data_IF_927964622640
#
_entry.id   IF_927964622640
#
_cell.length_a   1.000
_cell.length_b   1.000
_cell.length_c   1.000
_cell.angle_alpha   90.00
_cell.angle_beta   90.00
_cell.angle_gamma   90.00
#
_symmetry.space_group_name_H-M   'P 1'
#
loop_
_entity.id
_entity.type
_entity.pdbx_description
1 polymer ?
#
# COMPACT_ATOMS: atom_id res chain seq x y z
N UNK A 1 -11.34 -1.62 13.78
CA UNK A 1 -11.90 -2.93 13.13
C UNK A 1 -10.88 -3.47 12.96
N UNK A 2 -10.53 -4.90 13.02
CA UNK A 2 -9.83 -5.64 12.88
C UNK A 2 -9.54 -6.43 11.91
N UNK A 3 -8.34 -6.52 11.15
CA UNK A 3 -8.01 -7.46 10.11
C UNK A 3 -7.05 -8.48 10.59
N UNK A 4 -7.08 -9.28 9.59
CA UNK A 4 -5.99 -10.72 10.18
C UNK A 4 -5.26 -11.06 8.73
N UNK A 5 -4.29 -10.87 8.96
CA UNK A 5 -2.87 -12.01 8.17
C UNK A 5 -2.78 -13.66 8.33
N UNK A 6 -1.58 -13.80 7.07
CA UNK A 6 -0.84 -15.00 7.43
C UNK A 6 0.02 -15.18 8.81
N UNK A 7 0.35 -13.76 8.72
CA UNK A 7 1.48 -13.99 9.97
C UNK A 7 0.86 -13.25 10.96
N UNK A 8 0.01 -12.60 11.14
CA UNK A 8 -0.59 -11.99 11.94
C UNK A 8 -1.77 -11.36 12.47
N UNK A 9 -1.95 -9.88 13.06
CA UNK A 9 -3.35 -8.78 13.23
C UNK A 9 -3.15 -7.54 12.76
N UNK A 10 -4.07 -6.64 12.41
CA UNK A 10 -4.04 -5.58 12.45
C UNK A 10 -5.13 -4.70 13.10
N UNK A 11 -5.06 -3.66 13.91
CA UNK A 11 -6.18 -3.14 15.03
C UNK A 11 -6.36 -1.78 14.23
N UNK A 12 -7.84 -1.04 13.66
CA UNK A 12 -7.64 -0.42 13.29
C UNK A 12 -8.64 0.75 13.89
N UNK A 13 -8.04 1.78 14.39
CA UNK A 13 -9.04 3.18 14.62
C UNK A 13 -9.80 3.24 13.78
N UNK A 14 -10.94 3.23 13.57
CA UNK A 14 -12.22 4.18 12.56
C UNK A 14 -12.39 5.34 13.15
N UNK A 15 -11.85 6.62 12.53
CA UNK A 15 -12.23 7.67 13.34
C UNK A 15 -13.91 8.04 12.91
N UNK A 16 -14.60 8.46 14.14
CA UNK A 16 -15.90 9.29 14.12
C UNK A 16 -16.43 9.67 12.63
N UNK A 17 -15.32 10.14 11.65
CA UNK A 17 -15.77 10.63 10.24
C UNK A 17 -15.85 9.83 9.23
N UNK A 18 -15.82 8.29 9.47
CA UNK A 18 -15.61 7.20 8.69
C UNK A 18 -14.49 7.34 7.87
N UNK A 19 -13.31 8.10 7.76
CA UNK A 19 -12.47 8.07 7.35
C UNK A 19 -11.26 6.52 7.34
N UNK A 20 -10.93 6.07 6.49
CA UNK A 20 -10.22 5.03 6.58
C UNK A 20 -8.98 5.91 7.13
N UNK A 21 -8.39 5.23 8.71
CA UNK A 21 -7.00 4.99 8.91
C UNK A 21 -6.22 4.73 8.38
N UNK A 22 -4.85 5.40 8.66
CA UNK A 22 -3.92 5.45 7.24
C UNK A 22 -2.56 4.62 8.33
N UNK A 23 -2.62 4.35 9.39
CA UNK A 23 -2.06 3.17 10.20
C UNK A 23 -2.72 2.85 11.21
N UNK A 24 -2.49 1.65 11.09
CA UNK A 24 -2.96 0.34 12.53
C UNK A 24 -2.49 1.00 13.90
N UNK A 25 -3.48 1.13 14.54
CA UNK A 25 -3.00 1.52 15.93
C UNK A 25 -2.42 0.20 16.70
N UNK A 26 -2.58 -1.22 15.98
CA UNK A 26 -1.88 -2.07 17.15
C UNK A 26 -1.64 -3.04 15.89
N UNK A 27 -0.41 -3.73 15.91
CA UNK A 27 -0.10 -4.82 14.63
C UNK A 27 0.30 -5.95 15.72
N UNK A 28 -0.18 -6.86 15.72
CA UNK A 28 0.15 -7.86 16.38
C UNK A 28 0.69 -9.37 15.21
N UNK A 29 2.25 -9.42 15.63
CA UNK A 29 2.48 -10.74 14.74
C UNK A 29 2.62 -12.21 15.85
N UNK A 30 2.20 -13.28 14.86
CA UNK A 30 2.24 -14.44 15.92
C UNK A 30 4.11 -15.05 15.21
N UNK A 31 3.98 -16.05 16.48
CA UNK A 31 5.37 -17.00 17.05
C UNK A 31 5.16 -17.54 15.40
N UNK A 32 6.74 -17.05 14.69
CA UNK A 32 6.93 -18.17 13.73
C UNK A 32 6.44 -20.32 14.11
N UNK A 33 6.08 -20.91 13.46
CA UNK A 33 6.05 -22.26 12.99
C UNK A 33 4.80 -22.08 14.31
N UNK A 34 3.92 -21.61 14.17
CA UNK A 34 3.19 -21.81 15.86
C UNK A 34 1.91 -22.88 14.79
N UNK A 35 1.50 -23.70 15.99
CA UNK A 35 0.68 -25.04 15.25
C UNK A 35 -0.55 -24.70 15.12
N UNK A 36 -1.29 -25.55 14.09
CA UNK A 36 -2.43 -25.17 14.10
C UNK A 36 -3.10 -25.02 15.69
N UNK A 37 -3.50 -25.56 16.61
CA UNK A 37 -3.39 -25.43 17.60
C UNK A 37 -3.65 -24.05 18.66
N UNK A 38 -2.05 -23.93 18.45
CA UNK A 38 -1.65 -22.34 18.93
C UNK A 38 -2.42 -21.58 17.68
N UNK A 39 -2.34 -21.44 16.52
CA UNK A 39 -3.30 -20.35 15.56
C UNK A 39 -4.63 -20.38 16.02
N UNK A 40 -5.26 -21.42 16.64
CA UNK A 40 -6.91 -21.52 17.01
C UNK A 40 -6.52 -21.16 18.38
N UNK A 41 -6.07 -21.03 19.10
CA UNK A 41 -6.26 -20.45 20.81
C UNK A 41 -5.78 -18.84 20.57
N UNK A 42 -4.88 -18.60 19.81
CA UNK A 42 -4.60 -17.03 19.03
C UNK A 42 -5.40 -16.57 18.64
N UNK A 43 -6.36 -17.36 17.58
CA UNK A 43 -7.73 -16.53 17.02
C UNK A 43 -8.99 -16.59 18.38
N UNK A 44 -8.77 -17.74 19.38
CA UNK A 44 -9.51 -17.01 20.34
C UNK A 44 -9.07 -15.43 21.26
N UNK A 45 -7.90 -15.32 22.01
CA UNK A 45 -7.44 -14.64 22.44
C UNK A 45 -7.55 -12.92 21.47
N UNK A 46 -7.49 -12.82 20.27
CA UNK A 46 -7.71 -11.99 19.51
C UNK A 46 -9.04 -11.38 19.11
N UNK A 47 -10.04 -12.20 19.18
CA UNK A 47 -11.01 -11.83 19.22
C UNK A 47 -12.39 -11.52 20.00
N UNK A 48 -10.95 -11.37 21.57
CA UNK A 48 -11.43 -11.21 22.62
C UNK A 48 -10.59 -9.20 22.95
N UNK A 49 -11.38 -7.99 22.00
CA UNK A 49 -10.45 -7.14 21.95
C UNK A 49 -10.05 -7.08 23.89
N UNK A 50 -9.17 -6.58 24.17
CA UNK A 50 -8.17 -6.50 25.30
C UNK A 50 -8.91 -5.19 25.97
N UNK A 51 -9.85 -4.48 24.81
CA UNK A 51 -11.31 -3.71 25.52
C UNK A 51 -11.99 -4.19 26.44
N UNK A 52 -12.43 -5.40 26.30
CA UNK A 52 -13.08 -5.71 27.25
C UNK A 52 -13.05 -6.82 28.56
N UNK A 53 -11.45 -6.79 28.62
CA UNK A 53 -11.02 -7.42 30.14
C UNK A 53 -10.54 -6.13 30.42
N UNK A 54 -10.47 -5.06 30.30
CA UNK A 54 -10.80 -3.68 30.24
C UNK A 54 -11.99 -3.43 31.12
N UNK A 55 -12.55 -4.04 31.99
CA UNK A 55 -13.14 -3.59 33.11
C UNK A 55 -12.03 -2.97 34.32
N UNK A 56 -11.50 -2.13 33.82
CA UNK A 56 -10.79 -1.23 34.60
C UNK A 56 -9.34 -1.94 34.91
N UNK A 57 -7.99 -2.05 34.04
CA UNK A 57 -6.88 -2.52 34.57
C UNK A 57 -6.53 -1.17 35.44
N UNK A 58 -6.96 -0.02 36.02
CA UNK A 58 -6.70 1.63 36.70
C UNK A 58 -7.34 0.79 38.10
N UNK A 59 -8.16 -0.20 38.38
CA UNK A 59 -8.05 -0.29 39.87
C UNK A 59 -8.41 -1.91 40.21
N UNK A 60 -7.71 -2.42 40.84
CA UNK A 60 -7.97 -3.75 41.45
C UNK A 60 -9.10 -3.92 42.14
N UNK A 61 -10.13 -3.15 42.07
CA UNK A 61 -11.08 -3.88 42.51
C UNK A 61 -12.21 -3.90 41.67
N UNK A 62 -12.36 -3.71 40.23
CA UNK A 62 -12.84 -4.23 39.19
C UNK A 62 -12.79 -5.39 38.68
N UNK A 63 -12.14 -6.19 38.96
CA UNK A 63 -11.15 -7.63 38.90
C UNK A 63 -12.06 -8.29 40.11
N UNK A 64 -11.93 -7.68 41.25
CA UNK A 64 -12.90 -8.37 42.31
C UNK A 64 -14.12 -8.48 42.36
N UNK A 65 -14.90 -7.02 41.72
CA UNK A 65 -16.18 -7.60 41.15
C UNK A 65 -16.79 -8.43 40.12
N UNK A 66 -15.83 -8.70 39.23
CA UNK A 66 -15.93 -9.62 37.99
C UNK A 66 -16.01 -11.31 38.98
N UNK A 67 -15.09 -11.79 39.94
CA UNK A 67 -14.55 -12.84 40.43
C UNK A 67 -15.69 -13.06 41.90
N UNK A 68 -16.31 -12.17 42.18
CA UNK A 68 -17.63 -11.91 43.00
C UNK A 68 -18.89 -12.37 42.29
N UNK A 69 -18.72 -11.82 41.66
CA UNK A 69 -20.10 -12.14 40.12
C UNK A 69 -20.30 -13.57 39.91
N UNK A 70 -18.93 -13.89 39.75
CA UNK A 70 -18.20 -15.40 39.12
C UNK A 70 -18.74 -16.37 40.39
N UNK A 71 -18.19 -15.98 40.95
CA UNK A 71 -18.46 -16.62 42.71
C UNK A 71 -20.07 -16.50 42.84
N UNK A 72 -21.13 -15.63 42.92
CA UNK A 72 -22.30 -15.86 43.23
C UNK A 72 -23.09 -16.88 42.03
N UNK A 73 -22.66 -16.75 40.98
CA UNK A 73 -23.87 -17.64 40.41
C UNK A 73 -23.12 -18.69 40.36
N UNK A 74 -21.90 -19.11 40.01
CA UNK A 74 -21.48 -20.38 40.81
C UNK A 74 -21.94 -20.76 41.68
N UNK A 75 -22.34 -20.59 43.13
CA UNK A 75 -23.19 -20.69 44.00
C UNK A 75 -24.35 -20.99 44.06
N UNK A 76 -24.83 -20.12 43.01
CA UNK A 76 -26.45 -20.03 42.97
C UNK A 76 -26.50 -21.86 41.55
N UNK A 77 -25.64 -21.91 40.58
CA UNK A 77 -25.11 -23.09 39.99
C UNK A 77 -25.49 -24.43 40.42
N UNK A 78 -24.44 -24.13 41.76
CA UNK A 78 -24.25 -25.46 42.68
C UNK A 78 -25.13 -25.77 43.37
N UNK A 79 -25.96 -24.79 44.48
CA UNK A 79 -27.06 -25.01 44.69
C UNK A 79 -28.58 -25.64 43.94
N UNK A 80 -28.27 -25.43 42.49
CA UNK A 80 -29.36 -25.97 41.77
C UNK A 80 -28.79 -27.58 41.14
N UNK A 81 -27.65 -27.75 40.96
CA UNK A 81 -27.43 -28.99 40.64
C UNK A 81 -27.16 -30.02 42.20
N UNK A 82 -26.97 -29.53 43.17
CA UNK A 82 -27.73 -30.41 44.65
C UNK A 82 -29.06 -30.66 44.86
N UNK A 83 -29.83 -29.93 44.21
CA UNK A 83 -31.06 -30.21 44.17
C UNK A 83 -31.68 -30.92 43.30
N UNK A 84 -30.79 -31.35 42.10
CA UNK A 84 -30.75 -32.19 41.18
C UNK A 84 -30.21 -33.47 41.46
N UNK A 85 -29.67 -33.77 42.44
CA UNK A 85 -28.78 -35.05 43.05
C UNK A 85 -27.36 -35.25 42.61
N UNK A 86 -26.77 -34.23 42.17
CA UNK A 86 -25.83 -34.21 41.64
C UNK A 86 -24.55 -34.32 42.68
N UNK A 87 -23.67 -35.47 42.70
CA UNK A 87 -22.35 -35.48 43.91
C UNK A 87 -22.03 -34.09 44.38
N UNK A 88 -21.93 -34.23 45.60
CA UNK A 88 -21.31 -32.85 46.20
C UNK A 88 -19.45 -32.75 45.92
N UNK A 89 -18.97 -33.89 45.77
CA UNK A 89 -17.41 -34.36 45.47
C UNK A 89 -17.78 -33.60 43.89
N UNK A 90 -18.55 -33.55 43.18
CA UNK A 90 -18.32 -33.27 41.67
C UNK A 90 -18.45 -31.78 42.14
N UNK A 91 -19.35 -31.02 42.96
CA UNK A 91 -20.34 -29.78 42.53
C UNK A 91 -19.24 -28.84 43.47
N UNK A 92 -18.92 -29.09 44.81
CA UNK A 92 -17.90 -28.27 45.36
C UNK A 92 -16.31 -27.90 44.65
N UNK A 93 -15.81 -28.94 44.10
CA UNK A 93 -14.65 -28.32 43.47
C UNK A 93 -15.12 -27.95 42.28
N UNK A 94 -15.90 -27.46 41.66
CA UNK A 94 -16.06 -26.76 40.17
C UNK A 94 -16.49 -25.76 40.58
N UNK A 95 -17.40 -25.11 42.01
CA UNK A 95 -18.05 -23.97 42.65
C UNK A 95 -16.53 -23.73 42.67
N UNK A 96 -15.76 -24.07 43.35
CA UNK A 96 -14.31 -23.38 44.22
C UNK A 96 -13.56 -22.98 42.70
N UNK A 97 -13.35 -23.76 41.70
CA UNK A 97 -12.87 -23.80 40.98
C UNK A 97 -12.82 -22.24 40.25
N UNK A 98 -14.18 -22.46 40.03
CA UNK A 98 -15.06 -21.12 38.60
C UNK A 98 -14.63 -19.80 39.00
N UNK A 99 -14.28 -18.91 40.28
CA UNK A 99 -14.21 -17.92 40.18
C UNK A 99 -12.18 -17.61 40.55
N UNK A 100 -11.74 -18.75 40.76
CA UNK A 100 -9.87 -18.84 41.08
C UNK A 100 -9.76 -18.80 38.96
N UNK A 101 -10.52 -19.94 38.61
CA UNK A 101 -10.32 -19.49 36.89
C UNK A 101 -10.24 -17.93 37.01
N UNK A 102 -11.74 -17.68 36.94
CA UNK A 102 -12.43 -16.38 36.53
C UNK A 102 -11.05 -14.74 36.96
N UNK A 103 -10.21 -15.30 38.22
CA UNK A 103 -9.36 -14.17 38.33
C UNK A 103 -7.67 -14.21 37.88
N UNK A 104 -7.71 -15.67 38.04
CA UNK A 104 -6.34 -16.06 37.17
C UNK A 104 -6.20 -16.63 35.83
N UNK A 105 -7.37 -17.04 35.58
CA UNK A 105 -6.96 -17.12 33.46
C UNK A 105 -6.57 -16.35 33.07
N UNK A 106 -7.43 -15.10 33.02
CA UNK A 106 -7.29 -14.30 32.37
C UNK A 106 -5.77 -13.57 32.24
N UNK A 107 -4.97 -13.33 33.53
CA UNK A 107 -3.31 -13.27 33.46
C UNK A 107 -2.69 -14.12 33.02
N UNK A 108 -2.97 -15.31 33.73
CA UNK A 108 -2.32 -16.84 32.69
C UNK A 108 -2.56 -16.44 31.15
N UNK A 109 -3.56 -16.78 30.61
CA UNK A 109 -3.58 -16.30 29.23
C UNK A 109 -2.90 -15.57 28.49
N UNK A 110 -3.26 -14.08 29.00
CA UNK A 110 -2.10 -12.87 28.24
C UNK A 110 -0.97 -13.41 28.63
N UNK A 111 -0.21 -13.57 29.80
CA UNK A 111 1.09 -14.15 29.99
C UNK A 111 1.49 -15.03 28.44
N UNK A 112 0.75 -16.83 28.47
CA UNK A 112 0.65 -17.08 27.53
C UNK A 112 0.47 -16.54 25.74
N UNK A 113 -0.34 -15.93 25.95
CA UNK A 113 -0.68 -15.06 24.62
C UNK A 113 0.48 -14.13 24.51
N UNK A 114 1.07 -13.17 24.91
CA UNK A 114 2.73 -12.65 24.48
C UNK A 114 3.60 -13.20 24.43
N UNK A 115 3.92 -14.64 25.35
CA UNK A 115 4.90 -15.52 24.41
C UNK A 115 4.30 -15.93 23.39
N UNK A 116 3.11 -15.98 22.85
CA UNK A 116 2.88 -16.18 20.86
C UNK A 116 2.87 -15.13 20.13
N UNK A 117 2.43 -13.85 20.89
CA UNK A 117 2.38 -12.75 19.95
C UNK A 117 3.30 -12.10 20.55
N UNK A 118 3.91 -11.13 19.47
CA UNK A 118 4.92 -9.58 19.61
C UNK A 118 3.38 -8.88 19.34
N UNK A 119 2.72 -8.01 20.53
CA UNK A 119 1.89 -6.72 19.84
C UNK A 119 2.63 -5.53 20.23
N UNK A 120 2.81 -4.57 19.17
CA UNK A 120 3.22 -3.12 18.78
C UNK A 120 1.88 -2.14 18.77
N UNK A 121 2.60 -1.31 19.70
CA UNK A 121 1.73 -0.43 19.65
C UNK A 121 2.29 1.19 19.71
N UNK A 122 1.70 2.09 18.91
CA UNK A 122 2.24 3.74 18.35
C UNK A 122 2.55 3.94 17.09
N UNK A 123 2.25 5.29 16.86
CA UNK A 123 2.39 5.35 15.00
C UNK A 123 3.59 4.66 14.46
N UNK A 124 4.69 5.25 14.79
CA UNK A 124 6.09 4.71 14.57
C UNK A 124 6.48 3.47 14.28
N UNK A 125 6.24 2.92 15.40
CA UNK A 125 6.52 1.37 15.45
C UNK A 125 5.40 0.44 14.86
N UNK A 126 4.04 1.15 14.53
CA UNK A 126 3.08 0.39 13.65
C UNK A 126 3.50 0.84 12.39
N UNK A 127 4.10 2.15 12.04
CA UNK A 127 4.35 2.23 10.57
C UNK A 127 5.29 1.34 9.72
N UNK A 128 6.71 1.50 11.08
CA UNK A 128 7.47 0.20 10.71
C UNK A 128 7.42 -0.97 10.53
N UNK A 129 6.40 -1.81 10.95
CA UNK A 129 6.07 -2.59 11.13
C UNK A 129 5.05 -3.35 9.68
N UNK A 130 4.41 -2.11 9.63
CA UNK A 130 3.73 -2.14 8.42
C UNK A 130 4.18 -2.32 7.02
N UNK A 131 5.48 -1.69 7.14
CA UNK A 131 6.57 -1.76 5.99
C UNK A 131 6.99 -3.13 5.69
N UNK A 132 7.52 -3.82 6.64
CA UNK A 132 8.14 -4.90 6.76
C UNK A 132 7.09 -5.90 6.43
N UNK A 133 5.94 -6.03 6.92
CA UNK A 133 4.84 -6.59 6.82
C UNK A 133 3.97 -7.10 5.10
N UNK A 134 4.30 -6.17 4.54
CA UNK A 134 3.81 -5.43 3.21
C UNK A 134 4.93 -6.28 2.49
N UNK A 135 6.36 -6.18 2.49
CA UNK A 135 7.79 -7.17 2.01
C UNK A 135 7.08 -8.61 2.03
N UNK A 136 6.98 -8.90 3.53
CA UNK A 136 6.90 -10.41 4.33
C UNK A 136 5.97 -11.11 3.33
N UNK A 137 4.33 -10.13 2.70
CA UNK A 137 3.01 -10.66 2.23
C UNK A 137 3.57 -10.94 0.92
N UNK A 138 4.13 -10.10 -0.03
CA UNK A 138 4.89 -10.53 -0.77
C UNK A 138 5.54 -11.82 -1.10
N UNK A 139 6.23 -11.75 -0.20
CA UNK A 139 7.15 -13.13 -0.12
C UNK A 139 6.31 -14.62 0.29
N UNK A 140 5.30 -14.13 0.66
CA UNK A 140 4.26 -15.22 1.03
C UNK A 140 3.67 -15.46 -0.26
N UNK A 141 2.93 -14.79 -0.87
CA UNK A 141 2.12 -14.50 -2.21
C UNK A 141 3.26 -15.61 -3.24
N UNK A 142 4.64 -14.87 -3.39
CA UNK A 142 4.81 -15.64 -3.69
C UNK A 142 5.56 -16.92 -3.76
N UNK A 143 5.65 -17.40 -2.68
CA UNK A 143 6.05 -19.33 -2.14
C UNK A 143 4.34 -19.62 -2.45
N UNK A 144 3.29 -18.88 -2.06
CA UNK A 144 1.83 -19.88 -2.78
C UNK A 144 1.71 -20.51 -4.31
N UNK A 145 2.38 -19.17 -4.57
CA UNK A 145 2.32 -19.27 -6.42
C UNK A 145 3.23 -20.46 -6.96
N UNK A 146 4.11 -20.92 -6.14
CA UNK A 146 5.10 -21.91 -6.39
C UNK A 146 5.56 -22.97 -5.18
N UNK A 147 5.62 -24.17 -6.06
CA UNK A 147 6.18 -25.30 -5.30
C UNK A 147 7.63 -25.12 -4.97
N UNK A 148 8.57 -24.58 -5.34
CA UNK A 148 10.29 -24.60 -5.08
C UNK A 148 10.22 -24.12 -3.45
N UNK A 149 10.55 -25.12 -3.28
CA UNK A 149 11.25 -25.28 -1.27
C UNK A 149 11.89 -23.98 -0.83
N UNK A 150 12.81 -23.12 -1.76
CA UNK A 150 13.84 -21.99 -1.26
C UNK A 150 12.76 -20.37 -1.40
N UNK A 151 11.48 -20.31 -2.31
CA UNK A 151 10.29 -19.51 -1.60
C UNK A 151 9.84 -19.99 -0.56
N UNK A 152 9.65 -20.98 -0.02
CA UNK A 152 8.97 -21.66 0.97
C UNK A 152 9.49 -21.00 2.62
N UNK A 153 11.21 -21.63 1.98
CA UNK A 153 11.52 -21.06 3.00
C UNK A 153 12.55 -19.28 3.54
N UNK A 154 11.73 -19.03 2.17
CA UNK A 154 12.12 -17.41 2.14
C UNK A 154 10.89 -17.02 3.22
N UNK A 155 9.86 -17.82 2.44
CA UNK A 155 8.50 -16.80 3.65
C UNK A 155 9.26 -17.05 5.14
N UNK A 156 9.56 -18.61 5.53
CA UNK A 156 9.67 -18.62 7.03
C UNK A 156 10.54 -17.54 7.17
N UNK A 157 11.65 -17.41 6.96
CA UNK A 157 12.84 -16.44 7.36
C UNK A 157 12.04 -15.10 7.32
N UNK A 158 11.48 -14.57 6.27
CA UNK A 158 10.87 -13.40 6.34
C UNK A 158 9.77 -13.24 7.74
N UNK A 159 8.75 -14.11 7.88
CA UNK A 159 8.38 -14.39 8.87
C UNK A 159 9.03 -14.38 10.24
N UNK A 160 9.86 -15.00 10.57
CA UNK A 160 10.78 -15.03 11.57
C UNK A 160 11.47 -13.68 12.16
N UNK A 161 11.71 -12.52 10.85
CA UNK A 161 12.69 -11.43 10.71
C UNK A 161 11.55 -10.16 11.42
N UNK A 162 10.28 -10.48 11.12
CA UNK A 162 9.27 -9.46 11.38
C UNK A 162 8.76 -9.79 12.87
N UNK A 163 8.81 -10.94 13.18
CA UNK A 163 8.68 -11.20 14.72
C UNK A 163 9.61 -10.86 15.45
N UNK A 164 11.18 -10.86 14.87
CA UNK A 164 12.39 -9.87 15.91
C UNK A 164 12.07 -8.39 15.84
N UNK A 165 11.67 -7.96 15.03
CA UNK A 165 10.91 -6.76 14.55
C UNK A 165 10.07 -6.04 15.76
N UNK A 166 9.09 -7.36 15.50
CA UNK A 166 8.11 -7.13 16.83
C UNK A 166 8.84 -6.81 18.41
N UNK A 167 9.54 -7.70 18.46
CA UNK A 167 10.20 -8.42 19.67
C UNK A 167 10.89 -7.10 20.47
N UNK A 168 11.61 -6.39 19.48
CA UNK A 168 12.45 -5.08 19.49
C UNK A 168 11.71 -3.97 19.90
N UNK A 169 10.69 -3.96 18.92
CA UNK A 169 9.73 -2.72 19.37
C UNK A 169 8.82 -2.48 20.24
N UNK A 170 8.33 -4.01 20.65
CA UNK A 170 7.47 -4.03 22.00
C UNK A 170 8.87 -3.98 23.45
N UNK A 171 10.04 -3.65 23.76
CA UNK A 171 10.84 -3.51 24.46
C UNK A 171 11.92 -2.35 24.48
N UNK A 172 11.64 -1.60 23.33
CA UNK A 172 12.33 -0.44 23.15
C UNK A 172 11.45 0.35 22.59
N UNK A 173 11.58 1.55 22.11
CA UNK A 173 11.29 2.56 21.93
C UNK A 173 12.16 2.42 20.28
N UNK A 174 11.31 3.29 19.11
CA UNK A 174 12.20 3.06 18.13
C UNK A 174 13.14 3.91 18.10
N UNK A 175 12.89 4.77 18.55
CA UNK A 175 14.41 5.59 18.21
C UNK A 175 16.53 4.40 19.03
N UNK A 176 15.82 4.64 19.91
CA UNK A 176 16.99 3.20 20.89
C UNK A 176 17.17 1.64 19.80
N UNK A 177 16.31 0.83 19.31
CA UNK A 177 16.20 -0.25 18.43
C UNK A 177 16.74 0.46 16.84
N UNK A 178 16.71 1.38 16.55
CA UNK A 178 16.73 1.87 14.79
C UNK A 178 17.71 0.99 14.34
N UNK A 179 18.76 0.95 14.49
CA UNK A 179 20.20 0.75 13.98
C UNK A 179 19.75 -0.96 13.25
N UNK A 180 19.53 -2.06 14.94
CA UNK A 180 19.08 -3.17 14.59
C UNK A 180 17.74 -3.25 13.84
N UNK A 181 16.88 -2.21 13.81
CA UNK A 181 15.58 -2.37 12.61
C UNK A 181 15.97 -1.89 11.48
N UNK A 182 16.69 -1.03 11.23
CA UNK A 182 17.04 -1.37 9.65
C UNK A 182 17.88 -2.18 9.16
N UNK A 183 19.03 -3.11 10.10
CA UNK A 183 19.46 -4.39 9.69
C UNK A 183 18.31 -5.48 9.42
N UNK A 184 17.35 -5.26 10.28
CA UNK A 184 16.19 -6.65 9.69
C UNK A 184 15.44 -6.18 8.43
N UNK A 185 15.38 -4.55 8.03
CA UNK A 185 14.53 -4.08 6.85
C UNK A 185 15.19 -4.58 5.58
N UNK A 186 17.06 -4.36 5.95
CA UNK A 186 18.07 -4.67 4.89
C UNK A 186 17.49 -5.88 4.44
N UNK A 187 17.78 -6.82 5.54
CA UNK A 187 17.41 -8.71 5.44
C UNK A 187 16.16 -8.98 4.69
N UNK A 188 15.18 -8.26 4.87
CA UNK A 188 14.03 -8.18 4.56
C UNK A 188 13.76 -7.94 2.85
N UNK A 189 14.45 -7.00 2.96
CA UNK A 189 14.51 -6.28 0.91
C UNK A 189 15.20 -7.11 0.22
N UNK A 190 16.16 -7.56 1.17
CA UNK A 190 17.57 -8.19 0.47
C UNK A 190 16.44 -9.62 0.16
N UNK A 191 15.82 -10.33 1.08
CA UNK A 191 15.24 -11.61 0.93
C UNK A 191 13.76 -11.32 -0.01
N UNK A 192 13.92 -10.19 -0.33
CA UNK A 192 12.32 -10.35 -1.17
C UNK A 192 13.13 -9.87 -2.82
N UNK A 193 13.73 -9.34 -2.59
CA UNK A 193 14.66 -9.40 -3.93
C UNK A 193 15.15 -10.57 -4.74
N UNK A 194 15.66 -11.79 -3.36
CA UNK A 194 16.16 -12.89 -3.52
C UNK A 194 14.95 -13.93 -4.72
N UNK A 195 13.59 -13.44 -3.77
CA UNK A 195 12.45 -13.99 -4.31
C UNK A 195 11.72 -13.71 -5.58
N UNK A 196 12.30 -12.51 -6.08
CA UNK A 196 12.04 -11.91 -7.36
C UNK A 196 12.84 -12.39 -8.28
N UNK A 197 14.03 -12.17 -8.33
CA UNK A 197 15.03 -12.84 -9.11
C UNK A 197 14.92 -14.67 -9.38
N UNK A 198 14.57 -15.67 -7.98
CA UNK A 198 14.05 -16.37 -8.39
C UNK A 198 12.77 -16.95 -9.14
N UNK A 199 11.78 -16.20 -9.19
CA UNK A 199 10.54 -15.71 -9.79
C UNK A 199 11.09 -15.63 -11.26
N UNK A 200 11.69 -14.83 -11.77
CA UNK A 200 12.14 -14.32 -12.87
C UNK A 200 12.97 -15.88 -13.99
N UNK A 201 13.85 -15.96 -12.92
CA UNK A 201 14.59 -16.97 -13.43
C UNK A 201 13.57 -18.10 -13.44
N UNK A 202 12.87 -18.96 -12.59
CA UNK A 202 11.41 -20.19 -13.36
C UNK A 202 10.98 -19.66 -14.43
N UNK A 203 10.38 -18.29 -14.25
CA UNK A 203 9.69 -18.18 -15.79
C UNK A 203 10.53 -18.02 -17.62
N UNK A 204 11.81 -17.68 -17.18
CA UNK A 204 12.80 -18.12 -18.22
C UNK A 204 13.09 -19.29 -18.08
N UNK A 205 13.27 -20.19 -17.62
CA UNK A 205 13.24 -21.56 -17.64
C UNK A 205 11.82 -22.08 -18.48
N UNK A 206 10.90 -22.14 -18.14
CA UNK A 206 9.83 -21.92 -17.93
C UNK A 206 9.47 -22.11 -20.30
N UNK A 207 9.89 -20.56 -20.30
CA UNK A 207 9.67 -19.94 -21.52
C UNK A 207 10.76 -20.68 -22.54
N UNK A 208 11.79 -21.34 -22.12
CA UNK A 208 13.15 -22.10 -23.03
C UNK A 208 12.92 -23.47 -23.24
N UNK A 209 11.88 -24.05 -22.13
CA UNK A 209 11.80 -25.33 -22.32
C UNK A 209 10.71 -26.17 -22.83
N UNK A 210 9.91 -25.16 -23.51
CA UNK A 210 8.86 -25.30 -24.74
C UNK A 210 9.40 -24.97 -26.12
N UNK A 211 10.20 -24.74 -26.48
CA UNK A 211 10.79 -24.53 -27.80
C UNK A 211 11.90 -25.90 -28.10
N UNK A 212 12.22 -26.35 -27.71
CA UNK A 212 12.77 -28.09 -27.53
C UNK A 212 12.19 -29.08 -27.45
N UNK A 213 11.05 -29.37 -27.32
CA UNK A 213 10.10 -30.52 -27.92
C UNK A 213 10.15 -30.60 -29.81
N UNK A 214 11.00 -31.61 -30.02
CA UNK A 214 11.17 -31.97 -31.65
C UNK A 214 9.63 -32.57 -32.03
N UNK A 215 9.04 -31.51 -32.74
CA UNK A 215 7.50 -32.33 -33.24
C UNK A 215 8.27 -33.48 -34.15
N UNK A 216 8.55 -34.55 -33.59
CA UNK A 216 9.10 -36.05 -34.13
C UNK A 216 8.10 -36.79 -33.79
N UNK A 217 7.28 -37.74 -35.43
CA UNK A 217 6.58 -38.77 -35.05
C UNK A 217 4.88 -38.49 -35.12
N UNK A 218 4.57 -38.60 -36.61
CA UNK A 218 3.45 -39.14 -37.70
C UNK A 218 2.55 -40.06 -36.14
N UNK A 219 1.49 -39.89 -35.64
CA UNK A 219 0.51 -40.98 -35.27
C UNK A 219 -0.74 -40.57 -35.94
N UNK A 220 -0.94 -41.23 -36.56
CA UNK A 220 -2.34 -41.59 -37.18
C UNK A 220 -4.09 -40.69 -36.55
N UNK A 221 -4.81 -40.25 -37.64
CA UNK A 221 -5.55 -39.51 -37.44
C UNK A 221 -6.97 -40.91 -37.14
N UNK A 222 -7.25 -40.23 -35.58
CA UNK A 222 -8.38 -41.36 -35.18
C UNK A 222 -9.74 -39.98 -35.32
N UNK A 223 -10.95 -41.07 -35.62
CA UNK A 223 -12.48 -40.12 -35.63
C UNK A 223 -12.48 -38.95 -34.70
N UNK A 224 -13.05 -37.56 -35.07
CA UNK A 224 -13.47 -36.99 -34.18
C UNK A 224 -14.57 -37.03 -33.51
N UNK A 225 -15.31 -36.80 -32.05
CA UNK A 225 -16.23 -36.84 -31.85
C UNK A 225 -17.06 -35.72 -31.88
N UNK A 226 -18.48 -35.85 -32.76
CA UNK A 226 -19.08 -34.14 -32.90
C UNK A 226 -19.64 -33.68 -31.22
N UNK A 227 -18.89 -32.65 -31.84
CA UNK A 227 -19.93 -30.93 -30.93
C UNK A 227 -18.60 -30.21 -30.14
N UNK A 228 -18.63 -29.58 -30.47
CA UNK A 228 -18.33 -27.84 -30.16
C UNK A 228 -18.11 -26.69 -31.23
N UNK A 229 -19.59 -26.37 -31.85
CA UNK A 229 -18.60 -25.23 -32.74
C UNK A 229 -18.33 -23.66 -31.40
N UNK A 230 -17.68 -23.11 -32.96
CA UNK A 230 -16.62 -21.94 -31.96
C UNK A 230 -17.66 -20.71 -31.72
N UNK A 231 -17.65 -20.47 -30.74
CA UNK A 231 -18.21 -18.96 -30.08
C UNK A 231 -17.72 -18.04 -31.37
N UNK A 232 -18.42 -17.93 -31.56
CA UNK A 232 -18.77 -15.98 -33.02
C UNK A 232 -17.83 -15.15 -32.11
N UNK A 233 -17.37 -14.06 -32.39
CA UNK A 233 -16.97 -12.86 -32.29
C UNK A 233 -17.68 -12.22 -32.01
N UNK A 234 -17.81 -11.60 -30.80
CA UNK A 234 -18.77 -9.85 -30.07
C UNK A 234 -18.66 -9.51 -31.56
N UNK A 235 -20.21 -8.90 -31.95
CA UNK A 235 -20.59 -7.85 -32.87
C UNK A 235 -20.88 -7.00 -32.02
N UNK A 236 -20.38 -5.63 -32.44
CA UNK A 236 -20.47 -4.59 -31.14
C UNK A 236 -22.48 -4.57 -31.06
N UNK A 237 -22.70 -3.75 -30.35
CA UNK A 237 -24.32 -3.56 -29.56
C UNK A 237 -25.33 -2.66 -30.64
N UNK A 238 -26.38 -2.48 -31.20
CA UNK A 238 -26.78 -1.73 -31.73
C UNK A 238 -27.42 -0.57 -30.86
N UNK A 239 -27.90 0.68 -31.40
CA UNK A 239 -27.91 1.62 -30.31
C UNK A 239 -29.48 1.42 -29.91
N UNK A 240 -30.05 1.84 -28.86
CA UNK A 240 -31.07 1.83 -28.23
C UNK A 240 -31.97 3.29 -28.58
N UNK A 241 -33.32 2.90 -29.40
CA UNK A 241 -33.87 4.08 -30.00
C UNK A 241 -34.86 4.44 -29.07
N UNK A 242 -34.84 5.87 -29.03
CA UNK A 242 -35.33 7.08 -28.87
C UNK A 242 -36.83 6.63 -28.30
N UNK A 243 -36.97 7.22 -26.96
CA UNK A 243 -38.30 8.01 -26.15
C UNK A 243 -38.27 8.30 -24.97
N UNK A 244 -38.38 9.61 -24.77
CA UNK A 244 -38.66 10.79 -25.02
C UNK A 244 -39.83 11.63 -24.11
N UNK A 245 -39.36 12.62 -23.63
CA UNK A 245 -39.61 14.39 -22.86
C UNK A 245 -39.04 13.74 -21.36
N UNK A 246 -38.66 14.56 -20.78
CA UNK A 246 -38.91 16.21 -19.98
C UNK A 246 -37.67 16.83 -19.90
N UNK A 247 -37.96 18.18 -20.25
CA UNK A 247 -36.93 19.33 -19.38
C UNK A 247 -36.02 19.99 -20.49
N UNK A 248 -36.77 20.91 -21.36
CA UNK A 248 -36.33 21.65 -22.18
C UNK A 248 -35.33 23.10 -21.15
N UNK A 249 -34.37 23.35 -21.07
CA UNK A 249 -34.15 25.21 -20.96
C UNK A 249 -32.92 25.18 -21.55
N UNK A 250 -33.05 26.42 -21.99
CA UNK A 250 -31.95 27.04 -23.10
C UNK A 250 -30.80 27.15 -23.12
N UNK A 251 -30.27 26.73 -24.77
CA UNK A 251 -29.05 27.67 -25.22
C UNK A 251 -28.93 29.11 -24.89
N UNK A 252 -28.05 29.53 -24.09
CA UNK A 252 -27.13 30.56 -24.49
C UNK A 252 -25.88 30.15 -25.41
N UNK A 253 -26.59 31.03 -26.99
CA UNK A 253 -25.67 30.81 -27.84
C UNK A 253 -24.30 31.83 -27.97
N UNK A 254 -23.49 31.47 -27.74
CA UNK A 254 -21.84 32.87 -28.31
C UNK A 254 -21.13 32.92 -26.93
N UNK A 255 -19.80 32.30 -27.58
CA UNK A 255 -18.97 32.73 -28.07
C UNK A 255 -18.18 31.89 -28.62
N UNK A 256 -17.13 32.98 -29.71
CA UNK A 256 -16.12 32.37 -30.91
C UNK A 256 -14.87 31.99 -29.83
N UNK A 257 -14.04 30.79 -30.00
CA UNK A 257 -12.84 30.21 -29.84
C UNK A 257 -12.14 30.92 -29.54
N UNK A 258 -11.58 30.70 -28.46
CA UNK A 258 -10.75 32.35 -27.80
C UNK A 258 -9.34 31.55 -28.55
N UNK A 259 -8.77 32.51 -29.06
CA UNK A 259 -7.15 31.99 -29.70
C UNK A 259 -6.05 31.88 -28.76
N UNK A 260 -6.13 30.98 -28.07
CA UNK A 260 -4.87 30.75 -26.94
C UNK A 260 -5.46 29.49 -25.86
N UNK A 261 -5.83 27.99 -26.86
CA UNK A 261 -5.42 26.98 -25.79
C UNK A 261 -3.77 26.80 -25.28
N UNK A 262 -3.71 27.00 -24.24
CA UNK A 262 -2.15 27.29 -23.40
C UNK A 262 -1.59 26.28 -23.56
N UNK A 263 0.00 25.99 -23.82
CA UNK A 263 0.60 25.08 -24.12
C UNK A 263 0.44 23.72 -23.03
N UNK A 264 0.39 22.67 -23.72
CA UNK A 264 0.01 21.72 -22.58
C UNK A 264 1.57 21.28 -22.42
N UNK A 265 2.32 21.80 -21.22
CA UNK A 265 3.03 21.36 -20.53
C UNK A 265 2.69 20.74 -19.36
N UNK A 266 3.93 19.34 -18.93
CA UNK A 266 2.79 18.67 -17.50
C UNK A 266 4.52 18.53 -16.68
N UNK A 267 4.11 18.17 -16.09
CA UNK A 267 4.70 18.29 -14.34
C UNK A 267 4.87 16.73 -13.90
N UNK A 268 6.26 16.14 -14.11
CA UNK A 268 6.16 15.04 -13.68
C UNK A 268 6.96 15.26 -12.24
N UNK A 269 6.71 14.52 -11.58
CA UNK A 269 6.93 13.96 -10.22
C UNK A 269 6.98 12.74 -8.92
N UNK A 270 8.07 12.53 -8.47
CA UNK A 270 8.04 11.32 -7.88
C UNK A 270 7.57 11.52 -6.51
N UNK A 271 6.35 11.13 -5.57
CA UNK A 271 5.99 11.16 -4.46
C UNK A 271 6.26 9.58 -3.49
N UNK A 272 5.74 9.98 -2.17
CA UNK A 272 5.97 8.31 -1.66
C UNK A 272 5.04 7.76 -1.91
N UNK A 273 5.14 6.18 -2.14
CA UNK A 273 4.38 5.14 -2.52
C UNK A 273 3.14 5.37 -2.31
N UNK A 274 2.07 4.68 -2.73
CA UNK A 274 1.08 4.41 -2.74
C UNK A 274 0.31 3.38 -3.34
N UNK A 275 -0.61 2.90 -3.63
CA UNK A 275 -1.58 1.73 -3.64
C UNK A 275 -2.73 2.60 -4.08
N UNK A 276 -3.40 2.22 -5.77
CA UNK A 276 -4.32 2.41 -5.87
C UNK A 276 -5.43 1.37 -6.06
N UNK A 277 -6.43 1.23 -4.63
CA UNK A 277 -7.74 0.62 -4.53
C UNK A 277 -6.94 -0.98 -4.06
N UNK A 278 -7.70 -2.18 -5.14
CA UNK A 278 -6.81 -3.50 -4.51
C UNK A 278 -5.79 -3.70 -5.45
N UNK A 279 -5.23 -2.61 -6.12
CA UNK A 279 -3.86 -3.11 -7.30
C UNK A 279 -2.98 -3.46 -6.40
N UNK A 280 -2.31 -4.62 -7.09
CA UNK A 280 -0.77 -5.06 -6.81
C UNK A 280 -0.07 -4.19 -7.14
N UNK A 281 -0.29 -3.01 -8.28
CA UNK A 281 1.00 -1.98 -8.55
C UNK A 281 0.94 -0.66 -7.75
N UNK A 282 2.22 -0.69 -7.58
CA UNK A 282 3.19 0.62 -6.61
C UNK A 282 2.86 1.64 -7.27
N UNK A 283 2.12 2.75 -7.03
CA UNK A 283 2.27 4.50 -7.72
C UNK A 283 3.48 4.99 -7.04
N UNK A 284 4.35 5.44 -7.81
CA UNK A 284 5.42 6.48 -7.21
C UNK A 284 5.58 8.14 -7.82
N UNK A 285 5.20 7.76 -8.87
CA UNK A 285 5.18 8.97 -9.47
C UNK A 285 4.03 9.64 -10.44
N UNK A 286 4.02 10.43 -10.63
CA UNK A 286 2.82 10.91 -11.57
C UNK A 286 3.16 12.10 -12.33
N UNK A 287 2.37 11.92 -13.29
CA UNK A 287 2.75 12.98 -14.33
C UNK A 287 1.20 14.03 -14.35
N UNK A 288 0.92 14.89 -14.49
CA UNK A 288 -0.23 15.96 -14.58
C UNK A 288 0.17 17.12 -15.82
N UNK A 289 -1.30 17.58 -15.92
CA UNK A 289 -1.12 19.36 -16.50
C UNK A 289 -0.41 20.39 -15.88
N UNK A 290 0.33 21.14 -16.28
CA UNK A 290 0.69 21.97 -15.63
C UNK A 290 -0.47 23.12 -14.96
N UNK A 291 -1.56 23.26 -15.61
CA UNK A 291 -2.22 23.81 -15.39
C UNK A 291 -3.14 23.81 -13.75
N UNK A 292 -2.88 21.82 -13.26
CA UNK A 292 -3.46 21.42 -12.19
C UNK A 292 -2.64 22.50 -11.12
N UNK A 293 -1.54 23.09 -11.12
CA UNK A 293 -1.24 24.26 -9.73
C UNK A 293 -1.81 25.00 -9.91
N UNK A 294 -2.52 25.39 -10.59
CA UNK A 294 -3.36 26.67 -10.70
C UNK A 294 -5.19 26.28 -10.00
N UNK A 295 -4.85 25.21 -9.45
CA UNK A 295 -6.28 24.59 -8.77
C UNK A 295 -6.58 25.39 -7.03
N UNK A 296 -7.37 25.09 -6.88
CA UNK A 296 -7.55 26.42 -5.56
C UNK A 296 -7.41 25.31 -4.38
N UNK A 297 -7.18 23.86 -4.63
CA UNK A 297 -6.86 23.50 -3.15
C UNK A 297 -5.34 22.98 -3.24
N UNK A 298 -4.49 23.67 -4.14
CA UNK A 298 -3.23 23.66 -4.42
C UNK A 298 -2.71 24.83 -3.80
N UNK A 299 -1.64 24.82 -2.58
CA UNK A 299 -1.64 26.03 -1.80
C UNK A 299 -1.16 27.40 -2.81
N UNK A 300 -1.91 28.26 -3.06
CA UNK A 300 -1.46 29.23 -3.37
C UNK A 300 -0.77 30.87 -2.44
N UNK A 301 0.09 31.28 -3.21
CA UNK A 301 0.00 31.57 -4.20
C UNK A 301 1.65 30.55 -4.83
N UNK A 302 2.08 29.43 -4.17
CA UNK A 302 2.88 28.84 -4.63
C UNK A 302 3.03 28.08 -6.11
N UNK A 303 1.46 27.15 -6.17
CA UNK A 303 1.16 26.58 -7.12
C UNK A 303 1.39 27.84 -8.50
N UNK A 304 0.43 28.49 -8.57
CA UNK A 304 0.84 30.10 -9.79
C UNK A 304 2.21 30.11 -9.85
N UNK A 305 3.55 30.19 -9.00
CA UNK A 305 4.52 30.65 -9.45
C UNK A 305 5.33 29.44 -9.93
N UNK A 306 4.77 28.57 -9.35
CA UNK A 306 5.18 27.02 -10.19
C UNK A 306 5.16 27.31 -11.22
N UNK A 307 4.24 27.34 -11.50
CA UNK A 307 3.42 27.09 -12.79
C UNK A 307 3.91 28.18 -14.03
N UNK A 308 4.00 29.64 -13.49
CA UNK A 308 4.33 30.31 -14.51
C UNK A 308 6.14 29.89 -14.70
N UNK A 309 6.95 29.08 -13.76
CA UNK A 309 8.05 28.94 -13.96
C UNK A 309 8.39 27.74 -14.97
N UNK A 310 7.22 26.93 -14.65
CA UNK A 310 7.09 25.46 -15.06
C UNK A 310 6.59 25.77 -17.20
N UNK A 311 5.91 26.77 -17.51
CA UNK A 311 5.27 27.10 -18.60
C UNK A 311 6.09 27.83 -19.26
N UNK A 312 7.32 28.81 -19.04
CA UNK A 312 8.46 29.94 -19.37
C UNK A 312 9.39 29.35 -20.28
N UNK A 313 8.98 29.75 -21.55
CA UNK A 313 9.97 28.46 -22.66
C UNK A 313 10.21 27.43 -23.03
N UNK A 314 9.09 26.89 -22.55
CA UNK A 314 8.66 25.38 -22.70
C UNK A 314 8.07 25.01 -24.58
N UNK A 315 7.85 23.99 -25.14
CA UNK A 315 7.13 23.59 -25.79
C UNK A 315 6.31 22.79 -25.33
N UNK A 316 5.06 23.33 -26.27
CA UNK A 316 4.09 22.63 -26.06
C UNK A 316 3.96 20.42 -26.16
N UNK A 317 3.11 19.76 -25.17
CA UNK A 317 3.42 18.51 -25.09
C UNK A 317 5.01 18.37 -24.12
N UNK A 318 5.73 19.14 -23.51
CA UNK A 318 6.97 18.40 -22.79
C UNK A 318 6.40 18.36 -22.10
N UNK A 319 7.41 17.11 -21.55
CA UNK A 319 7.27 16.61 -19.55
C UNK A 319 8.40 17.36 -19.15
N UNK A 320 8.37 18.10 -17.79
CA UNK A 320 9.08 18.49 -16.94
C UNK A 320 9.19 18.14 -15.34
N UNK A 321 10.11 17.24 -15.49
CA UNK A 321 10.57 16.51 -14.20
C UNK A 321 10.81 17.94 -13.25
N UNK A 322 10.33 17.49 -11.98
CA UNK A 322 10.36 18.29 -10.65
C UNK A 322 11.82 18.68 -10.80
N UNK A 323 13.03 17.73 -10.64
CA UNK A 323 14.42 17.76 -10.82
C UNK A 323 14.99 18.22 -11.62
N UNK A 324 14.35 18.82 -12.86
CA UNK A 324 14.79 19.99 -14.00
C UNK A 324 14.57 21.29 -13.06
N UNK A 325 13.03 21.50 -12.96
CA UNK A 325 12.76 22.57 -12.22
C UNK A 325 14.04 22.96 -11.36
N UNK A 326 14.18 21.90 -10.11
CA UNK A 326 14.64 22.12 -9.33
C UNK A 326 16.28 22.51 -9.75
N UNK A 327 17.14 21.96 -10.68
CA UNK A 327 18.03 22.11 -11.25
C UNK A 327 18.05 23.43 -12.05
N UNK A 328 17.19 24.31 -12.91
CA UNK A 328 17.32 25.29 -12.79
C UNK A 328 17.42 26.26 -11.85
N UNK A 329 16.81 26.20 -10.66
CA UNK A 329 16.70 27.03 -9.39
C UNK A 329 17.85 27.17 -8.41
N UNK A 330 18.68 26.84 -9.58
CA UNK A 330 20.36 26.70 -8.68
C UNK A 330 20.49 25.71 -8.07
N UNK A 331 20.16 24.98 -8.48
CA UNK A 331 19.83 23.44 -7.91
C UNK A 331 18.91 23.05 -6.38
N UNK A 332 17.67 23.84 -6.54
CA UNK A 332 16.95 24.46 -5.50
C UNK A 332 17.11 25.19 -4.73
N UNK A 333 18.58 26.39 -4.28
CA UNK A 333 18.80 27.29 -3.39
C UNK A 333 17.69 28.53 -3.91
N UNK A 334 17.03 28.69 -5.03
CA UNK A 334 16.10 29.38 -4.96
C UNK A 334 14.34 28.92 -5.38
N UNK A 335 14.65 27.94 -4.40
CA UNK A 335 13.06 26.98 -4.24
C UNK A 335 12.30 28.63 -3.27
N UNK A 336 12.60 29.02 -2.29
CA UNK A 336 12.04 29.77 -1.40
C UNK A 336 11.56 31.53 -1.68
N UNK A 337 12.00 31.61 -3.09
CA UNK A 337 11.43 32.76 -3.68
C UNK A 337 10.54 31.83 -4.86
N UNK A 338 10.38 31.01 -5.14
CA UNK A 338 9.47 30.11 -5.96
C UNK A 338 7.83 29.91 -5.19
N UNK A 339 8.26 29.13 -3.78
CA UNK A 339 7.41 28.30 -3.25
C UNK A 339 7.86 27.14 -2.53
N UNK A 340 6.97 26.33 -1.74
CA UNK A 340 6.95 25.34 -0.79
C UNK A 340 6.55 24.11 -2.00
N UNK A 341 7.41 23.93 -2.57
CA UNK A 341 7.50 23.08 -3.58
C UNK A 341 6.49 21.42 -2.91
N UNK A 342 7.43 21.30 -2.07
CA UNK A 342 6.71 20.02 -1.01
C UNK A 342 5.57 20.06 -0.70
N UNK A 343 4.97 21.11 0.07
CA UNK A 343 3.68 21.63 0.18
C UNK A 343 2.65 21.22 -1.22
N UNK A 344 3.34 22.08 -2.19
CA UNK A 344 2.21 21.90 -3.60
C UNK A 344 2.22 20.48 -4.27
N UNK A 345 3.27 19.67 -4.21
CA UNK A 345 2.93 18.17 -4.55
C UNK A 345 2.43 17.05 -4.10
N UNK A 346 2.24 17.45 -2.27
CA UNK A 346 1.28 16.84 -1.61
C UNK A 346 0.11 17.20 -1.47
N UNK A 347 0.05 18.93 -1.99
CA UNK A 347 -1.93 19.17 -2.86
C UNK A 347 -2.36 18.09 -3.83
N UNK A 348 -1.33 18.43 -4.99
CA UNK A 348 -1.24 17.31 -6.08
C UNK A 348 -1.64 16.40 -6.31
N UNK A 349 -0.73 15.34 -5.15
CA UNK A 349 -1.57 14.03 -5.11
C UNK A 349 -2.68 14.09 -3.92
N UNK A 350 -2.98 14.37 -3.67
CA UNK A 350 -4.06 14.53 -2.76
C UNK A 350 -5.39 14.95 -4.00
N UNK A 351 -5.03 16.01 -4.58
CA UNK A 351 -5.90 16.41 -5.83
C UNK A 351 -6.39 15.42 -7.10
N UNK A 352 -5.42 14.54 -7.15
CA UNK A 352 -5.22 13.13 -7.82
C UNK A 352 -5.97 12.37 -7.65
N UNK A 353 -6.22 11.92 -6.06
CA UNK A 353 -6.47 10.87 -5.83
C UNK A 353 -8.23 11.02 -5.22
N UNK A 354 -8.35 12.40 -5.20
CA UNK A 354 -9.70 13.32 -5.11
C UNK A 354 -10.76 12.93 -6.59
N UNK A 355 -9.73 12.74 -7.51
CA UNK A 355 -10.43 12.41 -8.92
C UNK A 355 -10.65 14.02 -9.61
N UNK A 356 -9.97 15.05 -8.67
CA UNK A 356 -10.31 16.37 -9.00
C UNK A 356 -9.54 17.23 -10.61
N UNK A 357 -8.06 16.16 -11.01
CA UNK A 357 -7.64 16.42 -12.13
C UNK A 357 -7.57 15.14 -12.31
N UNK A 358 -6.92 14.96 -13.82
CA UNK A 358 -7.05 13.81 -14.51
C UNK A 358 -5.21 13.62 -14.60
N UNK A 359 -4.67 12.54 -14.33
CA UNK A 359 -3.04 11.91 -14.02
C UNK A 359 -2.41 10.99 -15.18
N UNK A 360 -1.71 10.94 -15.02
CA UNK A 360 -0.88 9.60 -15.16
C UNK A 360 -0.14 8.98 -14.31
N UNK A 361 -0.29 8.21 -13.45
CA UNK A 361 -0.08 7.73 -12.15
C UNK A 361 0.94 6.26 -13.15
N UNK A 362 2.04 6.48 -12.75
CA UNK A 362 3.24 5.33 -12.67
C UNK A 362 3.88 4.97 -11.52
N UNK A 363 4.08 3.41 -11.27
CA UNK A 363 4.83 2.47 -10.68
C UNK A 363 6.56 2.40 -11.17
N UNK A 364 7.21 3.39 -10.96
CA UNK A 364 8.62 3.42 -12.51
C UNK A 364 9.26 2.14 -11.15
N UNK A 365 10.45 1.77 -12.24
CA UNK A 365 11.31 0.66 -11.19
C UNK A 365 12.18 1.86 -10.52
N UNK A 366 12.51 1.48 -9.11
CA UNK A 366 13.41 1.84 -8.44
C UNK A 366 15.32 2.87 -9.16
N UNK A 367 15.50 2.79 -10.11
CA UNK A 367 16.36 3.24 -10.89
C UNK A 367 15.91 4.56 -11.71
N UNK A 368 14.84 3.79 -12.59
CA UNK A 368 14.24 4.97 -13.55
C UNK A 368 13.69 5.89 -12.34
N UNK A 369 12.59 5.81 -11.36
CA UNK A 369 12.34 7.00 -10.35
C UNK A 369 14.02 7.42 -9.78
N UNK A 370 14.54 7.33 -9.45
CA UNK A 370 15.72 7.67 -8.91
C UNK A 370 16.44 8.37 -9.87
N UNK A 371 16.15 8.00 -11.41
CA UNK A 371 17.43 9.03 -12.21
C UNK A 371 16.11 10.24 -12.85
N UNK A 372 15.00 9.98 -12.28
CA UNK A 372 13.93 10.88 -12.72
C UNK A 372 14.07 12.09 -11.51
N UNK A 373 14.23 12.09 -10.31
CA UNK A 373 14.88 12.52 -9.08
C UNK A 373 16.03 13.12 -9.41
N UNK A 374 16.77 12.61 -9.65
CA UNK A 374 18.10 13.09 -10.13
C UNK A 374 18.26 14.84 -11.03
N UNK A 375 19.04 15.19 -11.14
CA UNK A 375 18.77 16.70 -12.57
C UNK A 375 19.44 16.18 -13.15
N UNK A 376 19.27 16.92 -14.46
CA UNK A 376 19.44 16.53 -16.14
C UNK A 376 20.35 16.21 -16.41
N UNK A 377 21.73 16.55 -15.33
CA UNK A 377 22.82 15.96 -15.97
C UNK A 377 23.30 15.06 -14.97
N UNK A 378 22.67 14.51 -13.43
CA UNK A 378 23.04 13.61 -12.63
C UNK A 378 23.14 12.08 -12.91
N UNK A 379 24.30 12.03 -12.13
CA UNK A 379 24.25 9.92 -11.61
C UNK A 379 23.62 9.19 -11.02
N UNK A 380 23.20 8.41 -11.11
CA UNK A 380 22.88 7.51 -10.68
C UNK A 380 23.73 5.70 -10.05
N UNK A 381 23.70 5.04 -9.43
CA UNK A 381 24.79 4.46 -8.99
C UNK A 381 24.45 3.55 -8.10
N UNK A 382 24.51 2.21 -8.71
CA UNK A 382 23.52 0.78 -8.07
C UNK A 382 24.69 -0.10 -8.11
N UNK A 383 24.89 -1.16 -6.96
CA UNK A 383 25.26 -2.11 -6.69
C UNK A 383 24.63 -3.35 -7.85
N UNK A 384 25.45 -3.51 -8.71
CA UNK A 384 24.74 -5.32 -9.09
C UNK A 384 25.44 -6.34 -8.00
N UNK A 385 24.15 -6.83 -7.15
CA UNK A 385 24.98 -7.83 -6.23
C UNK A 385 25.12 -8.96 -6.87
N UNK A 386 24.86 -9.21 -7.92
CA UNK A 386 25.67 -10.46 -8.43
C UNK A 386 27.27 -10.90 -9.12
N UNK A 387 27.67 -9.34 -9.37
CA UNK A 387 28.92 -9.30 -10.14
C UNK A 387 29.69 -8.63 -8.60
N UNK A 388 29.29 -7.62 -7.77
CA UNK A 388 29.62 -6.69 -7.01
C UNK A 388 30.34 -5.43 -7.24
N UNK A 389 29.79 -5.49 -8.71
CA UNK A 389 30.31 -4.13 -9.66
C UNK A 389 29.32 -3.05 -9.45
N UNK A 390 29.45 -1.56 -9.36
CA UNK A 390 29.06 -0.50 -9.34
C UNK A 390 28.84 -0.17 -10.91
N UNK A 391 27.25 -0.08 -11.37
CA UNK A 391 26.69 -0.15 -12.21
C UNK A 391 26.40 1.73 -12.08
N UNK A 392 27.05 2.73 -13.29
CA UNK A 392 26.49 4.36 -13.24
C UNK A 392 25.60 4.31 -14.25
N UNK A 393 24.82 4.92 -13.94
CA UNK A 393 23.03 5.13 -14.88
C UNK A 393 23.46 6.91 -15.18
N UNK A 394 23.30 7.20 -15.96
CA UNK A 394 23.62 8.77 -16.45
C UNK A 394 22.38 9.05 -17.34
N UNK A 395 22.76 10.87 -17.89
CA UNK A 395 21.37 11.50 -18.34
C UNK A 395 21.05 10.64 -19.48
N UNK A 396 21.59 9.79 -20.17
CA UNK A 396 21.19 8.58 -21.44
C UNK A 396 20.31 7.92 -21.02
N UNK A 397 20.12 7.51 -19.98
CA UNK A 397 19.44 6.58 -19.02
C UNK A 397 18.28 7.02 -18.37
N UNK A 398 18.38 8.46 -18.22
CA UNK A 398 17.31 9.39 -17.96
C UNK A 398 16.51 9.86 -19.06
N UNK A 399 17.21 10.08 -20.52
CA UNK A 399 16.51 10.26 -21.65
C UNK A 399 15.77 9.32 -21.79
N UNK A 400 15.94 8.18 -21.69
CA UNK A 400 15.20 6.75 -21.96
C UNK A 400 14.05 6.76 -21.60
N UNK A 401 14.55 7.09 -19.81
CA UNK A 401 13.22 7.28 -18.81
C UNK A 401 11.88 8.04 -19.82
N UNK A 402 12.92 9.31 -19.50
CA UNK A 402 11.93 10.46 -20.74
C UNK A 402 11.37 10.25 -21.38
N UNK A 403 11.69 9.49 -22.94
CA UNK A 403 10.98 9.55 -24.25
C UNK A 403 10.23 8.27 -23.70
N UNK A 404 9.90 6.91 -22.97
CA UNK A 404 8.91 6.30 -22.44
C UNK A 404 7.95 6.90 -21.97
N UNK A 405 8.17 7.59 -21.12
CA UNK A 405 6.63 8.05 -20.50
C UNK A 405 6.23 9.17 -21.38
N UNK A 406 6.88 9.81 -21.96
CA UNK A 406 6.28 10.48 -23.05
C UNK A 406 5.77 10.11 -23.98
N UNK A 407 6.63 8.62 -24.78
CA UNK A 407 5.31 7.65 -25.25
C UNK A 407 4.06 7.44 -24.64
N UNK A 408 3.91 7.30 -23.57
CA UNK A 408 2.67 6.58 -22.90
C UNK A 408 1.85 7.58 -22.71
N UNK A 409 2.17 8.88 -22.28
CA UNK A 409 1.41 10.04 -22.21
C UNK A 409 0.78 10.64 -23.83
N UNK A 410 1.60 10.71 -24.57
CA UNK A 410 1.12 10.69 -26.31
C UNK A 410 -0.13 9.73 -26.75
N UNK A 411 0.31 8.52 -26.24
CA UNK A 411 -1.07 7.60 -26.38
C UNK A 411 -2.24 8.00 -25.61
N UNK A 412 -2.43 8.42 -24.34
CA UNK A 412 -3.38 8.79 -23.85
C UNK A 412 -3.87 10.05 -24.07
N UNK A 413 -2.94 11.33 -24.65
CA UNK A 413 -3.17 12.49 -25.06
C UNK A 413 -3.90 12.51 -26.26
N UNK A 414 -3.55 11.73 -27.22
CA UNK A 414 -4.23 11.31 -28.71
C UNK A 414 -5.96 11.02 -28.20
N UNK A 415 -6.36 10.04 -27.24
CA UNK A 415 -7.81 9.82 -26.97
C UNK A 415 -8.35 10.92 -26.38
N UNK A 416 -8.17 11.62 -25.22
CA UNK A 416 -8.31 12.29 -24.39
C UNK A 416 -6.99 13.45 -23.69
N UNK A 417 -7.32 14.66 -23.69
CA UNK A 417 -5.72 15.72 -22.84
C UNK A 417 -6.14 15.59 -21.32
N UNK A 418 -5.63 15.38 -20.77
CA UNK A 418 -5.63 15.75 -19.19
C UNK A 418 -5.86 16.69 -18.91
N UNK A 419 -7.39 16.56 -18.38
CA UNK A 419 -8.22 17.17 -17.38
C UNK A 419 -7.53 17.77 -16.04
N UNK A 420 -6.85 19.30 -16.50
CA UNK A 420 -6.74 20.13 -15.22
C UNK A 420 -7.44 20.26 -14.05
N UNK A 421 -8.55 19.82 -13.77
CA UNK A 421 -9.63 20.56 -12.85
C UNK A 421 -10.50 21.28 -13.45
N UNK A 422 -11.43 21.59 -12.62
CA UNK A 422 -12.42 22.88 -12.89
C UNK A 422 -11.77 23.85 -11.67
N UNK A 423 -12.17 25.02 -12.03
CA UNK A 423 -12.11 26.53 -10.95
C UNK A 423 -10.82 26.82 -11.29
N UNK A 424 -10.17 27.18 -11.85
CA UNK A 424 -8.75 27.04 -12.22
C UNK A 424 -8.32 28.41 -11.97
N UNK A 425 -7.65 28.94 -10.87
CA UNK A 425 -7.16 30.57 -11.32
C UNK A 425 -6.68 30.92 -12.07
N UNK A 426 -6.78 32.39 -12.36
CA UNK A 426 -6.09 33.02 -13.79
C UNK A 426 -4.12 32.71 -13.68
N UNK A 427 -3.63 32.39 -14.45
CA UNK A 427 -2.45 32.19 -14.53
C UNK A 427 -2.26 33.84 -14.12
N UNK A 428 -0.80 34.22 -13.10
CA UNK A 428 -0.35 35.64 -13.26
C UNK A 428 0.21 35.76 -14.39
N UNK A 429 -1.15 37.04 -14.09
CA UNK A 429 -0.48 37.80 -15.63
C UNK A 429 0.63 38.32 -15.29
N UNK A 430 1.72 38.11 -17.08
CA UNK A 430 3.26 38.18 -16.74
C UNK A 430 3.12 39.97 -17.34
N UNK A 431 3.94 40.18 -15.60
CA UNK A 431 4.54 41.41 -15.59
C UNK A 431 5.70 41.66 -16.75
N UNK A 432 4.97 42.44 -17.96
CA UNK A 432 5.43 43.00 -18.83
C UNK A 432 6.08 44.08 -18.64
N UNK A 433 7.52 43.60 -17.87
CA UNK A 433 8.46 44.51 -17.16
C UNK A 433 9.58 44.13 -16.67
N UNK A 434 10.51 43.25 -17.47
CA UNK A 434 12.19 43.44 -16.83
C UNK A 434 12.99 43.13 -17.95
#
# INVERSE_FOLDING_TARGET
>A
MHERTGWGWLTWTVPGDGTLPALPRQIGVLTPGATLTQRLALRWLTRRPAHRIALTSTSPAAMRLSAVLVGVISLFAALSALSRGIPTDVVLPAMLLAPLLAEHLPDRLDGRAREHVRSVEGDAACQYLQRLAALHTYIVQASADSDRYELRRSAEIGHNLLWDAADLLQSQDTRSASARLIDRERLMVQLADQVAQTLERTRAESASGEADQPRGGEGSLGPLPPGFEPARRPTPPPPPGTSSLKGYRPMSQTQPSDPACTRDVYLLFAHEPYYLGNGAQEINTTVIAADSLLHPQVQQPDGARIHDRLTQGRQPGEIIPLSTLTHELDGGAEWPRVGDWEKVTTDLVQLVHAGECDALNLGLPEIARALICTGPHGHVRTLDAASGKLIDHGPAQRDEVLARISGFLAGLVAERDLWPGDNLLPAPARDEAR
#
